data_IF_629900016403
#
_entry.id   IF_629900016403
#
_cell.length_a   1.000
_cell.length_b   1.000
_cell.length_c   1.000
_cell.angle_alpha   90.00
_cell.angle_beta   90.00
_cell.angle_gamma   90.00
#
_symmetry.space_group_name_H-M   'P 1'
#
loop_
_entity.id
_entity.type
_entity.pdbx_description
1 polymer ?
#
# COMPACT_ATOMS: atom_id res chain seq x y z
N UNK A 1 8.06 -12.56 -6.68
CA UNK A 1 6.67 -12.87 -5.77
C UNK A 1 6.48 -14.33 -6.13
N UNK A 2 6.06 -14.18 -7.51
CA UNK A 2 5.81 -15.60 -8.00
C UNK A 2 6.42 -16.69 -7.82
N UNK A 3 7.90 -16.89 -8.32
CA UNK A 3 8.77 -17.49 -8.10
C UNK A 3 9.09 -18.20 -6.60
N UNK A 4 8.81 -17.76 -5.51
CA UNK A 4 9.13 -18.26 -3.91
C UNK A 4 7.69 -19.07 -3.70
N UNK A 5 6.06 -18.41 -4.37
CA UNK A 5 5.01 -19.28 -4.51
C UNK A 5 4.84 -20.79 -5.46
N UNK A 6 5.36 -20.61 -6.33
CA UNK A 6 5.56 -21.39 -7.36
C UNK A 6 6.77 -22.82 -6.42
N UNK A 7 7.61 -22.15 -6.56
CA UNK A 7 8.66 -23.06 -5.29
C UNK A 7 7.73 -24.09 -4.53
N UNK A 8 6.94 -22.81 -3.80
CA UNK A 8 6.65 -23.78 -2.34
C UNK A 8 4.86 -24.71 -2.81
N UNK A 9 4.44 -24.14 -3.52
CA UNK A 9 3.71 -24.80 -4.23
C UNK A 9 4.18 -26.55 -5.10
N UNK A 10 5.40 -26.39 -5.94
CA UNK A 10 6.01 -27.52 -6.16
C UNK A 10 6.11 -28.09 -4.74
N UNK A 11 6.62 -27.98 -3.98
CA UNK A 11 7.07 -28.61 -2.87
C UNK A 11 5.94 -29.41 -1.73
N UNK A 12 4.43 -29.19 -2.10
CA UNK A 12 3.59 -29.44 -1.32
C UNK A 12 3.06 -28.67 -0.60
N UNK A 13 3.83 -27.55 -0.37
CA UNK A 13 3.34 -26.36 1.04
C UNK A 13 2.27 -25.64 0.85
N UNK A 14 1.07 -25.92 2.04
CA UNK A 14 0.19 -25.61 1.45
C UNK A 14 0.01 -24.06 1.45
N UNK A 15 -0.57 -23.58 0.58
CA UNK A 15 -0.28 -21.82 0.58
C UNK A 15 -2.02 -20.88 0.14
N UNK A 16 -2.25 -20.25 1.02
CA UNK A 16 -3.91 -19.65 0.66
C UNK A 16 -3.55 -18.45 -0.28
N UNK A 17 -3.13 -17.51 0.50
CA UNK A 17 -2.92 -15.91 0.41
C UNK A 17 -1.64 -15.52 0.21
N UNK A 18 -1.53 -14.39 -0.98
CA UNK A 18 0.00 -13.81 -0.65
C UNK A 18 -0.10 -12.65 -0.01
N UNK A 19 0.30 -11.67 0.59
CA UNK A 19 0.83 -10.09 1.24
C UNK A 19 1.33 -9.49 0.36
N UNK A 20 1.13 -8.46 -0.13
CA UNK A 20 2.54 -7.67 -0.60
C UNK A 20 2.09 -5.83 0.39
N UNK A 21 3.50 -5.71 0.90
CA UNK A 21 3.91 -4.76 1.78
C UNK A 21 3.98 -3.60 1.25
N UNK A 22 4.71 -2.77 1.74
CA UNK A 22 5.03 -0.76 0.94
C UNK A 22 5.74 -1.12 0.04
N UNK A 23 6.02 -1.98 -0.25
CA UNK A 23 6.90 -1.70 -1.53
C UNK A 23 6.27 -1.71 -3.30
N UNK A 24 4.87 -2.06 -3.10
CA UNK A 24 4.06 -2.18 -4.32
C UNK A 24 3.73 -0.59 -4.49
N UNK A 25 3.58 0.06 -3.54
CA UNK A 25 3.40 1.35 -3.55
C UNK A 25 4.19 2.35 -4.09
N UNK A 26 3.67 3.58 -5.44
CA UNK A 26 4.88 4.39 -5.44
C UNK A 26 5.16 5.24 -4.14
N UNK A 27 6.44 5.46 -3.67
CA UNK A 27 7.29 5.80 -3.02
C UNK A 27 6.45 5.91 -1.54
N UNK A 28 6.39 4.82 -1.31
CA UNK A 28 5.42 4.47 0.09
C UNK A 28 3.97 5.77 -0.04
N UNK A 29 3.55 5.91 -1.24
CA UNK A 29 2.10 6.66 -1.00
C UNK A 29 1.09 5.58 -1.17
N UNK A 30 0.08 5.54 -0.03
CA UNK A 30 -1.12 4.83 -0.23
C UNK A 30 -1.72 5.02 -1.48
N UNK A 31 -2.54 4.03 -2.38
CA UNK A 31 -3.32 4.05 -3.02
C UNK A 31 -2.84 4.24 -4.34
N UNK A 32 -1.51 4.03 -4.60
CA UNK A 32 -0.80 3.68 -5.83
C UNK A 32 -0.46 2.65 -6.01
N UNK A 33 0.20 2.38 -7.25
CA UNK A 33 1.23 1.04 -7.77
C UNK A 33 2.49 2.02 -8.39
N UNK A 34 3.75 1.23 -7.55
CA UNK A 34 5.07 1.73 -8.29
C UNK A 34 5.14 1.31 -9.63
N UNK A 35 6.61 1.50 -10.51
CA UNK A 35 6.19 1.06 -12.00
C UNK A 35 6.78 -0.13 -11.78
N UNK A 36 7.43 -0.48 -11.00
CA UNK A 36 8.72 -1.50 -10.64
C UNK A 36 7.21 -3.04 -10.52
N UNK A 37 5.69 -2.36 -10.33
CA UNK A 37 4.81 -3.06 -9.44
C UNK A 37 3.63 -3.15 -10.62
N UNK A 38 4.46 -2.46 -11.71
CA UNK A 38 2.70 -2.25 -12.84
C UNK A 38 2.11 -3.66 -13.03
N UNK A 39 2.82 -4.66 -13.03
CA UNK A 39 2.62 -5.93 -13.52
C UNK A 39 1.39 -6.64 -12.09
N UNK A 40 1.42 -5.61 -11.12
CA UNK A 40 0.95 -6.30 -10.04
C UNK A 40 -0.87 -6.98 -9.86
N UNK A 41 -1.32 -6.37 -11.13
CA UNK A 41 -2.61 -6.60 -11.27
C UNK A 41 -2.54 -8.10 -12.02
N UNK A 42 -1.72 -8.15 -12.85
CA UNK A 42 -2.07 -9.37 -13.80
C UNK A 42 -1.60 -10.76 -12.91
N UNK A 43 -0.19 -10.02 -12.00
CA UNK A 43 -0.09 -11.35 -10.64
C UNK A 43 -1.23 -11.59 -9.61
N UNK A 44 -2.25 -10.87 -9.43
CA UNK A 44 -3.14 -10.77 -8.55
C UNK A 44 -3.75 -12.15 -9.12
N UNK A 45 -4.53 -11.95 -10.49
CA UNK A 45 -5.05 -12.57 -11.94
C UNK A 45 -4.91 -14.03 -11.60
N UNK A 46 -3.15 -14.14 -11.68
CA UNK A 46 -2.43 -15.24 -11.98
C UNK A 46 -3.08 -16.07 -10.10
N UNK A 47 -3.06 -15.40 -9.05
CA UNK A 47 -2.94 -16.24 -7.97
C UNK A 47 -4.20 -16.59 -7.66
N UNK A 48 -5.05 -15.39 -8.13
CA UNK A 48 -7.02 -16.27 -7.93
C UNK A 48 -6.82 -17.07 -9.07
N UNK A 49 -6.27 -17.35 -10.24
CA UNK A 49 -6.62 -18.51 -11.23
C UNK A 49 -6.48 -20.12 -10.32
N UNK A 50 -5.39 -19.49 -9.56
CA UNK A 50 -5.27 -20.87 -8.60
C UNK A 50 -5.51 -21.41 -7.13
N UNK A 51 -7.10 -20.28 -7.11
CA UNK A 51 -7.94 -20.19 -5.95
C UNK A 51 -7.11 -19.60 -4.77
N UNK A 52 -6.12 -19.09 -4.81
CA UNK A 52 -5.25 -18.14 -3.58
C UNK A 52 -6.31 -17.01 -3.70
N UNK A 53 -5.98 -15.94 -2.38
CA UNK A 53 -6.42 -15.06 -1.99
C UNK A 53 -4.88 -13.82 -2.11
N UNK A 54 -5.44 -12.43 -2.20
CA UNK A 54 -4.42 -11.23 -2.01
C UNK A 54 -4.37 -10.56 -0.97
N UNK A 55 -3.81 -10.47 -0.05
CA UNK A 55 -3.95 -8.71 0.64
C UNK A 55 -2.61 -7.71 0.99
N UNK A 56 -3.59 -6.55 0.63
CA UNK A 56 -2.33 -5.67 0.20
C UNK A 56 -2.33 -4.37 1.73
N UNK A 57 -1.00 -4.28 2.20
CA UNK A 57 -1.07 -3.24 2.77
C UNK A 57 -1.41 -2.00 3.01
N UNK A 58 -2.03 -1.28 4.02
CA UNK A 58 -2.61 0.61 3.21
C UNK A 58 -2.21 1.06 4.96
N UNK A 59 -1.34 2.20 4.68
CA UNK A 59 -1.17 2.68 6.03
C UNK A 59 -2.28 3.96 6.32
N UNK A 60 -2.38 4.44 7.68
CA UNK A 60 -3.33 5.58 7.92
C UNK A 60 -2.98 6.66 7.54
N UNK A 61 -1.61 6.94 7.13
CA UNK A 61 -1.28 8.55 6.99
C UNK A 61 -0.83 8.39 5.85
N UNK A 62 -2.01 9.95 5.01
CA UNK A 62 -1.72 10.21 3.72
C UNK A 62 -1.26 11.18 3.69
N UNK A 63 -0.09 11.22 2.30
CA UNK A 63 0.81 12.17 2.10
C UNK A 63 0.05 13.16 1.88
N UNK A 64 0.55 14.35 2.19
CA UNK A 64 -0.45 15.70 1.93
C UNK A 64 -0.25 16.40 0.69
N UNK A 65 0.46 16.01 -0.56
CA UNK A 65 0.76 16.45 -1.38
C UNK A 65 0.29 15.81 -3.19
N UNK A 66 -0.72 14.77 -3.08
CA UNK A 66 -1.35 14.27 -3.77
C UNK A 66 -2.55 14.15 -4.25
N UNK A 67 -3.10 12.89 -4.95
CA UNK A 67 -4.51 13.02 -5.43
C UNK A 67 -5.54 12.06 -4.47
N UNK A 68 -4.92 11.43 -3.74
CA UNK A 68 -5.66 10.60 -2.33
C UNK A 68 -5.99 11.81 -1.27
N UNK A 69 -4.90 12.73 -1.30
CA UNK A 69 -5.13 13.78 0.01
C UNK A 69 -6.10 14.62 -0.47
N UNK A 70 -6.31 15.11 -2.08
CA UNK A 70 -7.07 16.18 -2.43
C UNK A 70 -8.49 15.38 -3.12
N UNK A 71 -8.52 14.01 -2.65
CA UNK A 71 -9.93 13.46 -3.25
C UNK A 71 -10.42 13.54 -1.88
N UNK A 72 -9.59 13.31 -0.88
CA UNK A 72 -10.24 13.61 1.08
C UNK A 72 -10.46 14.26 1.75
N UNK A 73 -10.12 15.67 1.15
CA UNK A 73 -10.45 17.00 1.53
C UNK A 73 -11.56 17.14 0.52
N UNK A 74 -11.56 17.17 -0.76
CA UNK A 74 -13.13 17.32 -1.68
C UNK A 74 -14.32 16.37 -0.80
N UNK A 75 -14.21 15.19 0.00
CA UNK A 75 -15.02 14.37 0.21
C UNK A 75 -15.59 14.83 1.51
N UNK A 76 -14.70 15.82 2.18
CA UNK A 76 -14.87 16.42 3.60
C UNK A 76 -14.44 15.16 4.67
N UNK A 77 -13.56 14.46 4.36
CA UNK A 77 -12.91 13.96 4.73
C UNK A 77 -12.02 14.63 6.15
N UNK A 78 -12.04 13.70 7.44
CA UNK A 78 -11.55 14.74 8.47
C UNK A 78 -9.89 13.99 8.78
N UNK A 79 -8.81 14.70 8.81
CA UNK A 79 -7.41 14.64 9.24
C UNK A 79 -7.36 14.97 10.54
N UNK A 80 -6.40 14.32 11.19
CA UNK A 80 -5.95 15.21 12.90
C UNK A 80 -5.31 16.54 12.78
N UNK A 81 -5.58 17.34 12.87
CA UNK A 81 -5.21 18.58 13.07
C UNK A 81 -5.03 18.89 14.83
N UNK A 82 -4.08 20.13 15.03
CA UNK A 82 -4.13 20.97 16.38
C UNK A 82 -5.27 21.18 16.39
N UNK A 83 -5.31 21.87 18.03
CA UNK A 83 -6.36 22.30 18.08
C UNK A 83 -5.99 24.01 17.74
N UNK A 84 -4.89 24.16 18.10
CA UNK A 84 -4.52 25.73 17.81
C UNK A 84 -3.31 25.61 16.61
N UNK A 85 -3.06 26.54 16.00
CA UNK A 85 -2.00 27.15 15.05
C UNK A 85 -0.44 27.22 15.79
N UNK A 86 -0.38 27.50 16.55
CA UNK A 86 0.85 27.71 17.64
C UNK A 86 0.99 26.13 18.50
N UNK A 87 0.37 25.60 18.21
CA UNK A 87 0.25 24.26 18.59
C UNK A 87 1.51 23.56 17.33
N UNK A 88 1.58 23.90 16.13
CA UNK A 88 1.86 23.00 15.22
C UNK A 88 3.82 22.74 15.42
N UNK A 89 4.09 22.09 15.60
CA UNK A 89 5.51 21.42 15.26
C UNK A 89 5.83 22.19 13.99
N UNK A 90 6.69 23.14 13.72
CA UNK A 90 7.25 23.51 12.50
C UNK A 90 8.42 23.29 12.31
N UNK A 91 9.61 22.39 13.35
CA UNK A 91 10.46 21.78 13.24
C UNK A 91 10.65 20.23 12.79
N UNK A 92 10.91 20.10 11.63
CA UNK A 92 10.77 19.02 10.99
C UNK A 92 11.10 17.94 12.15
N UNK A 93 10.57 16.39 12.21
CA UNK A 93 10.88 15.06 12.63
C UNK A 93 11.62 14.72 11.07
N UNK A 94 13.11 15.23 11.35
CA UNK A 94 13.62 13.91 10.35
C UNK A 94 13.46 12.20 10.80
N UNK A 95 12.58 12.08 10.40
CA UNK A 95 12.64 10.35 10.51
C UNK A 95 13.94 9.63 9.26
N UNK A 96 14.78 9.17 9.82
CA UNK A 96 15.57 8.31 9.20
C UNK A 96 15.19 7.21 8.80
#
# INVERSE_FOLDING_TARGET
MTEIIARNMKAGIPLDTAVADIDYMERYKDFTTGQNWSALPDYVNELHSWGMRTILIFDPAIQVDYQSFQRGISAKARFIEWERADQVMRSIQVCE
#
